data_IF_865247000746
#
_entry.id   IF_865247000746
#
_cell.length_a   1.000
_cell.length_b   1.000
_cell.length_c   1.000
_cell.angle_alpha   90.00
_cell.angle_beta   90.00
_cell.angle_gamma   90.00
#
_symmetry.space_group_name_H-M   'P 1'
#
loop_
_entity.id
_entity.type
_entity.pdbx_description
1 polymer ?
#
# COMPACT_ATOMS: atom_id res chain seq x y z
N UNK A 1 -11.87 -3.30 17.67
CA UNK A 1 -10.77 -2.66 15.87
C UNK A 1 -9.50 -1.56 16.20
N UNK A 2 -8.31 -2.46 15.89
CA UNK A 2 -7.35 -1.64 16.24
C UNK A 2 -6.55 -0.43 15.63
N UNK A 3 -6.13 0.90 15.93
CA UNK A 3 -5.11 1.46 15.66
C UNK A 3 -4.28 1.15 14.47
N UNK A 4 -3.60 0.41 14.65
CA UNK A 4 -2.47 -0.35 13.49
C UNK A 4 -3.04 -0.76 12.18
N UNK A 5 -4.59 -1.23 12.68
CA UNK A 5 -4.76 -1.69 10.85
C UNK A 5 -5.71 -0.76 10.34
N UNK A 6 -6.39 0.82 10.85
CA UNK A 6 -6.52 1.69 10.44
C UNK A 6 -5.69 2.61 9.96
N UNK A 7 -3.97 2.95 10.75
CA UNK A 7 -3.03 3.48 10.11
C UNK A 7 -2.54 2.43 8.60
N UNK A 8 -2.76 0.93 9.01
CA UNK A 8 -2.28 0.27 7.76
C UNK A 8 -2.70 0.24 6.63
N UNK A 9 -4.30 0.55 6.96
CA UNK A 9 -5.44 0.59 5.60
C UNK A 9 -5.43 2.20 5.22
N UNK A 10 -4.93 3.18 5.84
CA UNK A 10 -4.54 4.93 5.43
C UNK A 10 -3.55 5.01 4.92
N UNK A 11 -2.57 4.43 5.27
CA UNK A 11 -1.14 3.89 4.86
C UNK A 11 -0.56 3.68 3.65
N UNK A 12 -1.45 2.60 3.42
CA UNK A 12 -1.61 1.35 2.27
C UNK A 12 -2.59 2.51 0.82
N UNK A 13 -3.22 2.90 1.25
CA UNK A 13 -4.37 3.72 0.59
C UNK A 13 -3.24 4.96 -0.26
N UNK A 14 -2.80 6.17 0.21
CA UNK A 14 -2.60 6.91 0.16
C UNK A 14 -0.79 6.87 -0.71
N UNK A 15 0.22 5.43 -0.01
CA UNK A 15 0.87 5.10 -0.95
C UNK A 15 0.73 5.02 -2.46
N UNK A 16 -0.31 3.94 -2.65
CA UNK A 16 -0.67 3.71 -3.64
C UNK A 16 -1.26 5.00 -4.44
N UNK A 17 -2.24 5.77 -3.84
CA UNK A 17 -2.60 7.42 -4.15
C UNK A 17 -0.82 8.02 -5.03
N UNK A 18 -0.14 8.28 -4.23
CA UNK A 18 1.13 8.90 -4.51
C UNK A 18 1.63 7.90 -5.47
N UNK A 19 1.74 6.88 -5.92
CA UNK A 19 2.72 5.89 -6.98
C UNK A 19 1.43 5.88 -8.17
N UNK A 20 0.81 5.82 -8.17
CA UNK A 20 -0.07 6.05 -9.51
C UNK A 20 0.13 7.63 -9.54
N UNK A 21 -0.27 8.72 -8.96
CA UNK A 21 0.65 10.27 -9.32
C UNK A 21 2.02 10.24 -9.75
N UNK A 22 2.69 9.72 -9.65
CA UNK A 22 4.26 9.47 -9.84
C UNK A 22 3.92 8.79 -11.58
N UNK A 23 3.35 7.81 -11.38
CA UNK A 23 3.46 6.82 -12.79
C UNK A 23 2.85 7.73 -13.90
N UNK A 24 1.63 8.32 -13.52
CA UNK A 24 0.95 9.39 -14.21
C UNK A 24 1.60 10.03 -14.98
N UNK A 25 2.78 10.86 -13.73
CA UNK A 25 3.31 12.37 -14.56
C UNK A 25 4.83 11.57 -15.25
N UNK A 26 5.21 10.09 -15.16
CA UNK A 26 6.14 9.71 -16.12
C UNK A 26 5.39 9.31 -17.36
N UNK A 27 4.41 8.55 -17.71
CA UNK A 27 3.77 7.78 -18.61
C UNK A 27 2.23 8.66 -19.13
N UNK A 28 3.10 9.20 -20.16
CA UNK A 28 1.41 10.12 -21.37
C UNK A 28 0.26 9.14 -21.15
N UNK A 29 -0.46 9.37 -20.80
CA UNK A 29 -1.57 7.95 -21.17
C UNK A 29 -2.50 7.63 -19.64
N UNK A 30 -1.88 7.35 -18.64
CA UNK A 30 -2.30 6.86 -17.23
C UNK A 30 -2.92 8.00 -16.86
N UNK A 31 -4.33 7.53 -16.10
CA UNK A 31 -5.11 7.86 -15.70
C UNK A 31 -4.97 8.49 -14.34
N UNK A 32 -5.17 9.71 -13.70
CA UNK A 32 -4.49 10.45 -12.61
C UNK A 32 -5.47 10.34 -11.97
N UNK A 33 -4.84 9.50 -10.47
CA UNK A 33 -5.53 9.40 -9.43
C UNK A 33 -6.59 10.96 -9.18
N UNK A 34 -8.03 10.82 -8.47
CA UNK A 34 -8.88 11.98 -7.57
C UNK A 34 -7.63 12.92 -6.97
N UNK A 35 -7.88 14.33 -6.83
CA UNK A 35 -7.51 15.31 -6.40
C UNK A 35 -7.78 14.50 -4.91
N UNK A 36 -6.88 15.32 -3.63
CA UNK A 36 -7.02 14.86 -2.75
C UNK A 36 -8.27 15.83 -2.15
N UNK A 37 -9.00 15.46 -1.56
CA UNK A 37 -10.28 16.22 -1.11
C UNK A 37 -9.62 16.24 0.90
N UNK A 38 -10.03 17.73 1.25
CA UNK A 38 -9.39 17.55 2.65
C UNK A 38 -8.07 17.66 3.35
N UNK A 39 -7.91 17.97 4.54
CA UNK A 39 -6.57 18.21 4.92
C UNK A 39 -6.07 16.76 5.57
N UNK A 40 -6.87 16.01 6.02
CA UNK A 40 -6.19 14.44 6.39
C UNK A 40 -5.32 14.19 4.94
N UNK A 41 -5.95 13.79 4.20
CA UNK A 41 -5.60 13.53 2.72
C UNK A 41 -4.49 13.89 2.53
N UNK A 42 -4.27 15.62 2.42
CA UNK A 42 -3.17 16.63 2.12
C UNK A 42 -1.81 16.15 3.47
N UNK A 43 -2.00 15.79 4.19
CA UNK A 43 -1.01 14.93 5.44
C UNK A 43 -0.46 13.79 4.83
N UNK A 44 -1.94 13.00 4.79
CA UNK A 44 -1.17 11.64 4.13
C UNK A 44 0.07 11.75 3.02
N UNK A 45 -0.52 12.58 1.80
CA UNK A 45 -0.12 12.37 0.98
C UNK A 45 1.62 13.28 0.52
N UNK A 46 1.21 14.24 1.82
CA UNK A 46 2.53 15.78 1.43
C UNK A 46 3.65 15.78 2.81
N UNK A 47 3.08 14.57 3.59
CA UNK A 47 4.13 14.45 4.85
C UNK A 47 4.56 12.79 4.59
N UNK A 48 3.19 12.43 5.21
CA UNK A 48 3.41 10.48 5.78
C UNK A 48 4.40 10.07 4.22
N UNK A 49 3.85 10.19 3.23
CA UNK A 49 4.48 9.55 1.59
C UNK A 49 5.73 9.86 1.20
N UNK A 50 5.99 11.32 1.26
CA UNK A 50 7.18 11.17 1.45
C UNK A 50 8.57 10.83 2.68
N UNK A 51 7.73 11.19 4.18
CA UNK A 51 8.76 10.79 4.91
C UNK A 51 8.43 9.06 5.03
N UNK A 52 8.13 8.50 4.52
CA UNK A 52 7.64 7.02 4.50
C UNK A 52 9.16 6.76 3.11
N UNK A 53 8.66 7.22 1.95
CA UNK A 53 9.60 6.44 1.02
C UNK A 53 10.92 7.38 1.58
N UNK A 54 11.51 8.32 2.07
CA UNK A 54 12.83 8.87 2.77
C UNK A 54 13.37 7.85 4.03
N UNK A 55 12.47 6.83 4.64
CA UNK A 55 12.63 6.14 5.20
C UNK A 55 14.18 5.34 5.06
N UNK A 56 14.92 5.35 5.91
CA UNK A 56 15.83 3.83 5.65
C UNK A 56 15.73 2.39 5.39
N UNK A 57 16.30 1.60 4.62
CA UNK A 57 15.75 0.30 4.80
C UNK A 57 15.36 -0.40 5.94
N UNK A 58 16.65 -0.59 6.93
CA UNK A 58 16.39 -1.11 8.00
C UNK A 58 14.95 -0.89 8.81
N UNK A 59 14.90 0.25 8.70
CA UNK A 59 13.69 1.08 9.27
C UNK A 59 12.27 0.68 8.91
N UNK A 60 12.18 0.73 7.58
CA UNK A 60 10.80 0.70 6.54
C UNK A 60 10.63 -1.17 7.00
N UNK A 61 11.60 -2.01 7.15
CA UNK A 61 11.72 -3.64 7.33
C UNK A 61 11.31 -3.87 8.84
N UNK A 62 11.51 -2.97 9.34
CA UNK A 62 10.97 -3.09 11.12
C UNK A 62 9.62 -2.84 11.35
N UNK A 63 9.01 -1.72 10.50
CA UNK A 63 7.78 -1.59 10.52
C UNK A 63 7.12 -2.68 9.38
N UNK A 64 7.38 -3.23 8.45
CA UNK A 64 6.77 -4.54 7.59
C UNK A 64 6.64 -5.05 8.42
N UNK A 65 7.80 -5.77 9.14
CA UNK A 65 7.78 -6.45 10.16
C UNK A 65 6.83 -6.91 11.54
N UNK A 66 6.42 -5.51 11.96
CA UNK A 66 5.51 -4.82 13.01
C UNK A 66 3.90 -4.97 12.92
N UNK A 67 4.06 -4.34 11.42
CA UNK A 67 2.59 -4.98 11.27
C UNK A 67 2.09 -6.34 10.71
N UNK A 68 0.60 -6.32 11.29
CA UNK A 68 0.36 -7.49 10.97
C UNK A 68 -0.42 -7.81 9.42
N UNK A 69 0.57 -8.24 8.32
CA UNK A 69 0.77 -8.15 7.12
C UNK A 69 0.24 -9.74 6.25
N UNK A 70 0.14 -9.55 5.12
CA UNK A 70 0.09 -11.20 4.48
C UNK A 70 0.66 -12.01 5.08
N UNK A 71 1.75 -11.68 5.54
CA UNK A 71 3.05 -12.92 6.06
C UNK A 71 2.21 -13.40 7.12
N UNK A 72 1.08 -13.11 7.80
CA UNK A 72 0.10 -13.86 9.10
C UNK A 72 -1.32 -14.25 8.37
N UNK A 73 -1.24 -14.04 6.77
CA UNK A 73 -2.47 -14.41 6.24
C UNK A 73 -2.11 -15.88 5.80
N UNK A 74 -2.83 -16.88 6.27
CA UNK A 74 -2.59 -17.88 5.47
C UNK A 74 -3.42 -18.01 4.00
N UNK A 75 -3.18 -17.87 2.85
CA UNK A 75 -3.59 -17.80 2.06
C UNK A 75 -4.42 -19.50 1.67
N UNK A 76 -5.71 -19.12 1.78
CA UNK A 76 -5.89 -20.48 1.24
C UNK A 76 -5.39 -21.61 0.47
N UNK A 77 -5.49 -22.75 0.60
CA UNK A 77 -4.61 -23.88 0.25
C UNK A 77 -4.99 -23.81 -1.27
N UNK A 78 -4.15 -23.67 -2.14
CA UNK A 78 -4.09 -23.83 -3.21
C UNK A 78 -5.24 -25.41 -3.75
N UNK A 79 -5.97 -24.92 -4.67
CA UNK A 79 -7.37 -26.30 -4.99
C UNK A 79 -5.98 -27.69 -5.44
N UNK A 80 -6.84 -28.80 -5.00
CA UNK A 80 -5.79 -29.78 -5.40
C UNK A 80 -6.26 -29.88 -6.55
N UNK A 81 -5.29 -30.36 -7.71
CA UNK A 81 -5.21 -30.61 -9.17
C UNK A 81 -6.51 -31.83 -9.25
N UNK A 82 -7.67 -31.75 -9.90
CA UNK A 82 -8.52 -32.22 -9.42
C UNK A 82 -8.17 -33.29 -10.96
N UNK A 83 -7.23 -34.18 -10.96
CA UNK A 83 -7.22 -35.87 -11.85
C UNK A 83 -6.55 -35.46 -13.42
N UNK A 84 -6.51 -36.19 -14.53
CA UNK A 84 -6.00 -36.31 -15.99
C UNK A 84 -7.47 -35.84 -16.42
N UNK A 85 -6.67 -34.35 -17.34
CA UNK A 85 -7.89 -34.06 -18.36
C UNK A 85 -7.50 -35.44 -19.53
N UNK A 86 -8.95 -35.94 -19.50
CA UNK A 86 -9.39 -37.14 -20.16
C UNK A 86 -10.54 -36.96 -21.49
#
# INVERSE_FOLDING_TARGET
MGFTRWLRENSEHYLMVGAHEQLARRYPGTRRPRSPHGPAELFWLRVFAPVYRALPWPMRHRILRAMPGSHRRSWAEPPRPSGPAV
#
